data_IF_493968646597
#
_entry.id   IF_493968646597
#
_cell.length_a   1.000
_cell.length_b   1.000
_cell.length_c   1.000
_cell.angle_alpha   90.00
_cell.angle_beta   90.00
_cell.angle_gamma   90.00
#
_symmetry.space_group_name_H-M   'P 1'
#
loop_
_entity.id
_entity.type
_entity.pdbx_description
1 polymer ?
#
# COMPACT_ATOMS: atom_id res chain seq x y z
N UNK A 1 -27.29 -17.84 -6.51
CA UNK A 1 -25.90 -17.33 -7.29
C UNK A 1 -25.38 -15.69 -7.33
N UNK A 2 -26.27 -14.55 -6.38
CA UNK A 2 -25.73 -13.65 -6.01
C UNK A 2 -24.57 -13.00 -5.61
N UNK A 3 -24.34 -13.86 -4.49
CA UNK A 3 -23.34 -13.32 -3.69
C UNK A 3 -22.06 -14.12 -4.06
N UNK A 4 -21.64 -14.70 -5.21
CA UNK A 4 -20.08 -15.05 -5.62
C UNK A 4 -19.95 -13.82 -6.06
N UNK A 5 -20.24 -13.40 -7.21
CA UNK A 5 -20.17 -11.93 -7.71
C UNK A 5 -19.46 -10.43 -7.03
N UNK A 6 -20.16 -10.66 -5.86
CA UNK A 6 -19.37 -9.34 -4.71
C UNK A 6 -18.16 -9.49 -3.87
N UNK A 7 -17.11 -10.60 -4.05
CA UNK A 7 -16.90 -11.01 -4.03
C UNK A 7 -15.18 -11.09 -4.55
N UNK A 8 -15.57 -11.29 -5.99
CA UNK A 8 -15.13 -10.79 -7.37
C UNK A 8 -14.09 -9.66 -7.69
N UNK A 9 -15.39 -8.47 -7.58
CA UNK A 9 -15.35 -7.05 -7.76
C UNK A 9 -14.83 -6.34 -6.50
N UNK A 10 -14.48 -6.86 -5.50
CA UNK A 10 -14.07 -6.22 -3.96
C UNK A 10 -12.93 -6.04 -4.43
N UNK A 11 -12.64 -4.15 -4.90
CA UNK A 11 -11.53 -3.62 -5.08
C UNK A 11 -11.35 -2.63 -3.35
N UNK A 12 -10.40 -3.63 -3.03
CA UNK A 12 -9.71 -3.66 -1.42
C UNK A 12 -8.68 -2.59 -1.63
N UNK A 13 -9.35 -1.27 -0.88
CA UNK A 13 -8.20 -0.32 -0.31
C UNK A 13 -7.28 -1.10 0.56
N UNK A 14 -6.06 -0.50 0.19
CA UNK A 14 -5.30 -0.58 0.90
C UNK A 14 -4.30 0.11 1.38
N UNK A 15 -4.57 0.87 2.62
CA UNK A 15 -3.41 1.88 3.45
C UNK A 15 -1.92 1.22 3.67
N UNK A 16 -0.97 1.68 3.89
CA UNK A 16 0.53 1.17 4.34
C UNK A 16 0.79 2.55 4.86
N UNK A 17 1.29 2.22 6.28
CA UNK A 17 1.83 2.78 7.43
C UNK A 17 3.27 2.64 7.68
N UNK A 18 4.02 3.74 7.09
CA UNK A 18 5.63 2.89 7.40
C UNK A 18 6.23 4.45 8.64
N UNK A 19 6.91 3.81 9.72
CA UNK A 19 7.41 4.57 10.50
C UNK A 19 9.18 4.53 10.01
N UNK A 20 9.51 6.04 9.52
CA UNK A 20 10.89 6.18 9.58
C UNK A 20 11.56 7.14 10.37
N UNK A 21 12.01 6.26 11.53
CA UNK A 21 13.28 7.32 12.37
C UNK A 21 14.61 7.08 12.08
N UNK A 22 14.95 8.19 11.51
CA UNK A 22 16.19 8.40 10.76
C UNK A 22 16.69 7.42 9.70
N UNK A 23 16.25 6.80 9.50
CA UNK A 23 16.15 5.95 7.72
C UNK A 23 15.97 6.66 6.44
N UNK A 24 15.45 7.87 6.89
CA UNK A 24 14.89 8.79 5.33
C UNK A 24 15.90 8.38 4.01
N UNK A 25 17.54 8.15 4.31
CA UNK A 25 18.03 7.50 2.82
C UNK A 25 17.31 6.28 2.28
N UNK A 26 16.80 5.50 3.16
CA UNK A 26 16.46 3.80 2.61
C UNK A 26 14.78 4.27 2.60
N UNK A 27 14.14 5.22 2.91
CA UNK A 27 12.72 5.31 2.92
C UNK A 27 12.17 5.39 1.49
N UNK A 28 12.86 6.12 0.57
CA UNK A 28 12.32 6.63 -0.99
C UNK A 28 12.28 4.89 -1.54
N UNK A 29 13.59 4.21 -1.82
CA UNK A 29 13.66 2.74 -1.82
C UNK A 29 12.31 1.94 -1.67
N UNK A 30 11.90 1.63 -0.43
CA UNK A 30 10.75 1.30 0.22
C UNK A 30 9.04 1.76 0.02
N UNK A 31 9.10 3.25 -0.69
CA UNK A 31 7.79 3.70 -0.62
C UNK A 31 8.02 3.30 -2.58
N UNK A 32 9.16 3.44 -3.09
CA UNK A 32 8.99 2.55 -4.30
C UNK A 32 8.66 1.16 -5.03
N UNK A 33 9.46 0.60 -3.97
CA UNK A 33 9.23 -0.74 -3.85
C UNK A 33 7.21 -1.41 -4.13
N UNK A 34 6.70 -0.57 -3.00
CA UNK A 34 5.42 -0.75 -2.83
C UNK A 34 4.71 -0.29 -3.44
N UNK A 35 4.75 0.52 -4.43
CA UNK A 35 3.97 1.13 -6.12
C UNK A 35 4.45 0.60 -6.71
N UNK A 36 5.68 -0.66 -6.83
CA UNK A 36 5.71 -1.19 -7.93
C UNK A 36 5.09 -2.02 -7.97
N UNK A 37 4.58 -2.87 -6.47
CA UNK A 37 4.02 -4.41 -6.52
C UNK A 37 2.09 -3.55 -6.30
N UNK A 38 2.44 -2.61 -5.38
CA UNK A 38 0.90 -2.10 -4.71
C UNK A 38 0.35 -0.86 -5.31
N UNK A 39 0.43 -0.45 -6.80
CA UNK A 39 0.01 1.26 -7.35
C UNK A 39 -0.85 1.66 -6.93
N UNK A 40 -1.97 1.11 -6.53
CA UNK A 40 -3.09 1.86 -5.46
C UNK A 40 -3.46 2.08 -4.14
N UNK A 41 -2.37 1.37 -3.73
CA UNK A 41 -1.48 1.79 -2.22
C UNK A 41 -1.89 3.06 -1.64
N UNK A 42 -2.47 3.56 -0.37
CA UNK A 42 -2.12 4.62 -0.15
C UNK A 42 -0.94 4.55 1.22
N UNK A 43 0.08 5.46 0.58
CA UNK A 43 1.38 5.04 1.70
C UNK A 43 1.56 6.30 2.18
N UNK A 44 1.78 6.12 4.05
CA UNK A 44 1.79 6.87 4.93
C UNK A 44 2.68 7.03 5.36
N UNK A 45 3.93 8.01 5.72
CA UNK A 45 5.19 7.74 6.09
C UNK A 45 5.04 8.54 7.35
N UNK A 46 5.59 8.06 8.44
CA UNK A 46 5.43 8.75 9.81
C UNK A 46 7.08 9.11 10.24
N UNK A 47 7.77 9.98 10.84
CA UNK A 47 8.93 9.99 11.60
C UNK A 47 9.12 8.99 13.04
#
# INVERSE_FOLDING_TARGET
>A
MKELDNLTTKNYEVAILLPCCDEEAAIASVVQDFKQHIPDASIYVYD
#
